data_IF_305816690457
#
_entry.id   IF_305816690457
#
_cell.length_a   1.000
_cell.length_b   1.000
_cell.length_c   1.000
_cell.angle_alpha   90.00
_cell.angle_beta   90.00
_cell.angle_gamma   90.00
#
_symmetry.space_group_name_H-M   'P 1'
#
loop_
_entity.id
_entity.type
_entity.pdbx_description
1 polymer ?
#
# COMPACT_ATOMS: atom_id res chain seq x y z
N UNK A 1 27.26 7.63 9.78
CA UNK A 1 26.62 7.60 8.55
C UNK A 1 25.83 8.96 8.89
N UNK A 2 25.61 10.04 8.39
CA UNK A 2 25.17 11.33 8.32
C UNK A 2 23.65 11.58 7.57
N UNK A 3 23.07 12.29 7.62
CA UNK A 3 21.85 12.68 6.79
C UNK A 3 22.21 13.12 5.19
N UNK A 4 23.39 14.07 5.17
CA UNK A 4 23.56 14.41 4.05
C UNK A 4 24.58 13.09 2.93
N UNK A 5 24.75 12.44 3.59
CA UNK A 5 25.61 11.72 3.15
C UNK A 5 25.20 10.26 2.53
N UNK A 6 23.76 10.00 3.60
CA UNK A 6 23.19 8.34 3.28
C UNK A 6 22.68 8.11 2.03
N UNK A 7 22.77 7.29 0.98
CA UNK A 7 22.24 6.92 -0.33
C UNK A 7 20.31 7.24 0.15
N UNK A 8 19.37 7.80 -0.86
CA UNK A 8 18.39 7.95 -1.02
C UNK A 8 17.89 7.02 -2.21
N UNK A 9 16.82 6.29 -1.57
CA UNK A 9 15.84 5.95 -3.06
C UNK A 9 14.47 6.19 -2.97
N UNK A 10 14.30 7.42 -3.54
CA UNK A 10 13.26 8.05 -3.52
C UNK A 10 11.88 6.86 -4.77
N UNK A 11 10.72 6.84 -4.08
CA UNK A 11 9.83 6.08 -4.73
C UNK A 11 8.41 6.40 -5.01
N UNK A 12 8.13 7.08 -6.31
CA UNK A 12 6.54 7.26 -6.47
C UNK A 12 5.78 6.20 -7.21
N UNK A 13 4.49 6.10 -6.49
CA UNK A 13 3.59 5.30 -7.50
C UNK A 13 3.27 6.22 -8.27
N UNK A 14 3.09 5.31 -9.78
CA UNK A 14 2.22 5.85 -10.82
C UNK A 14 0.73 6.05 -11.14
N UNK A 15 0.26 6.39 -11.71
CA UNK A 15 -1.01 5.92 -11.89
C UNK A 15 -1.24 4.53 -13.34
N UNK A 16 -1.15 3.39 -13.21
CA UNK A 16 -1.40 2.47 -13.95
C UNK A 16 -2.05 2.62 -15.16
N UNK A 17 -3.06 3.21 -14.82
CA UNK A 17 -4.36 3.24 -15.95
C UNK A 17 -3.68 4.64 -17.22
N UNK A 18 -2.67 5.17 -16.58
CA UNK A 18 -2.42 6.45 -17.45
C UNK A 18 -1.02 6.10 -18.35
N UNK A 19 -0.28 5.41 -17.12
CA UNK A 19 1.20 4.83 -17.49
C UNK A 19 1.12 3.59 -18.75
N UNK A 20 0.23 3.02 -18.49
CA UNK A 20 0.32 1.40 -19.50
C UNK A 20 -0.51 1.52 -20.15
N UNK A 21 -0.33 0.82 -21.51
CA UNK A 21 -1.33 0.32 -22.70
C UNK A 21 -2.60 -0.17 -22.12
N UNK A 22 -3.16 -0.91 -23.16
CA UNK A 22 -4.44 -2.01 -23.15
C UNK A 22 -3.57 -3.60 -22.96
N UNK A 23 -2.39 -3.35 -23.42
CA UNK A 23 -1.56 -4.55 -23.01
C UNK A 23 -0.73 -4.98 -21.89
N UNK A 24 -0.73 -3.91 -20.83
CA UNK A 24 -0.01 -3.42 -19.89
C UNK A 24 1.54 -3.38 -19.94
N UNK A 25 1.69 -2.64 -21.04
CA UNK A 25 3.19 -2.46 -21.93
C UNK A 25 3.27 -0.45 -21.58
N UNK A 26 4.37 -0.64 -20.95
CA UNK A 26 4.86 0.63 -20.02
C UNK A 26 4.73 1.81 -21.22
N UNK A 27 4.41 2.96 -21.31
CA UNK A 27 3.80 3.97 -22.41
C UNK A 27 5.20 4.97 -21.93
N UNK A 28 6.36 4.45 -22.34
CA UNK A 28 7.66 4.84 -21.69
C UNK A 28 7.95 6.37 -22.55
N UNK A 29 7.27 6.42 -23.60
CA UNK A 29 7.28 8.17 -24.22
C UNK A 29 6.15 9.38 -23.19
N UNK A 30 5.59 9.19 -22.57
CA UNK A 30 4.98 9.56 -21.72
C UNK A 30 5.65 10.02 -20.54
N UNK A 31 6.95 9.63 -20.40
CA UNK A 31 7.74 9.63 -18.87
C UNK A 31 8.89 10.32 -19.49
N UNK A 32 8.82 10.48 -20.83
CA UNK A 32 10.49 11.17 -20.54
C UNK A 32 11.72 10.62 -20.73
N UNK A 33 11.76 9.27 -20.57
CA UNK A 33 12.79 8.58 -19.87
C UNK A 33 13.50 7.83 -21.41
N UNK A 34 14.71 8.01 -21.19
CA UNK A 34 15.52 7.37 -21.98
C UNK A 34 15.82 5.93 -21.39
N UNK A 35 15.45 4.91 -21.87
CA UNK A 35 15.42 3.48 -21.87
C UNK A 35 16.90 3.04 -21.98
N UNK A 36 17.58 2.10 -21.01
CA UNK A 36 19.22 1.78 -20.96
C UNK A 36 18.78 0.29 -21.17
N UNK A 37 17.84 -0.28 -20.27
CA UNK A 37 18.25 -1.73 -19.78
C UNK A 37 16.59 -2.09 -19.33
N UNK A 38 15.97 -3.10 -19.70
CA UNK A 38 14.80 -3.66 -19.56
C UNK A 38 15.98 -4.95 -18.73
N UNK A 39 15.11 -5.23 -17.49
CA UNK A 39 14.97 -6.49 -16.60
C UNK A 39 13.50 -7.23 -16.45
N UNK A 40 13.64 -7.83 -17.00
CA UNK A 40 12.33 -8.81 -16.40
C UNK A 40 13.03 -9.59 -15.10
N UNK A 41 12.03 -9.91 -14.02
CA UNK A 41 12.48 -11.35 -12.86
C UNK A 41 11.37 -11.61 -12.45
N UNK A 42 11.29 -12.54 -11.46
CA UNK A 42 10.01 -13.28 -10.47
C UNK A 42 10.61 -13.08 -9.16
N UNK A 43 9.63 -12.80 -8.35
CA UNK A 43 9.88 -12.31 -6.87
C UNK A 43 9.15 -13.12 -6.10
N UNK A 44 9.53 -13.54 -5.42
CA UNK A 44 8.90 -14.71 -4.27
C UNK A 44 9.13 -13.67 -3.09
N UNK A 45 7.87 -13.70 -1.69
CA UNK A 45 8.16 -13.16 -0.79
C UNK A 45 8.14 -14.47 0.03
N UNK A 46 8.57 -14.29 1.28
CA UNK A 46 8.57 -15.33 2.43
C UNK A 46 8.19 -14.88 3.78
N UNK A 47 7.23 -15.09 4.00
CA UNK A 47 6.06 -14.62 5.48
C UNK A 47 5.33 -15.68 6.16
N UNK A 48 4.78 -15.65 7.14
CA UNK A 48 3.95 -16.73 8.12
C UNK A 48 2.48 -15.73 6.96
N UNK A 49 1.16 -17.14 7.06
CA UNK A 49 0.10 -16.72 7.03
C UNK A 49 -0.71 -15.11 7.30
N UNK A 50 0.03 -14.47 8.55
CA UNK A 50 -0.54 -13.62 9.21
C UNK A 50 0.43 -12.38 9.26
N UNK A 51 1.01 -12.17 7.87
CA UNK A 51 2.27 -11.58 7.49
C UNK A 51 3.64 -10.93 8.59
N UNK A 52 3.44 -11.71 9.59
CA UNK A 52 4.54 -11.80 10.90
C UNK A 52 5.71 -10.95 10.90
N UNK A 53 6.30 -11.31 9.65
CA UNK A 53 7.77 -10.52 9.22
C UNK A 53 7.10 -9.33 9.00
N UNK A 54 6.85 -8.96 7.83
CA UNK A 54 6.23 -7.62 7.28
C UNK A 54 5.91 -6.48 8.42
N UNK A 55 4.96 -7.25 9.14
CA UNK A 55 3.85 -6.76 10.67
C UNK A 55 5.17 -6.04 11.65
N UNK A 56 6.40 -6.95 11.82
CA UNK A 56 7.59 -6.00 12.49
C UNK A 56 8.81 -5.70 11.74
N UNK A 57 8.32 -5.03 10.62
CA UNK A 57 9.54 -4.46 9.76
C UNK A 57 10.37 -4.91 8.84
N UNK A 58 10.30 -6.31 8.85
CA UNK A 58 11.42 -7.01 7.90
C UNK A 58 10.04 -7.57 6.78
N UNK A 59 11.48 -7.91 5.54
CA UNK A 59 10.74 -8.42 4.34
C UNK A 59 11.80 -9.49 3.87
N UNK A 60 11.91 -10.88 3.90
CA UNK A 60 12.09 -12.05 3.14
C UNK A 60 11.65 -11.76 1.84
N UNK A 61 12.79 -11.86 0.45
CA UNK A 61 12.17 -12.03 -0.51
C UNK A 61 13.46 -12.48 -1.52
N UNK A 62 13.22 -13.22 -2.37
CA UNK A 62 13.88 -14.11 -3.75
C UNK A 62 13.54 -13.36 -4.70
N UNK A 63 14.58 -13.30 -5.74
CA UNK A 63 14.24 -12.68 -7.04
C UNK A 63 14.96 -13.56 -7.88
N UNK A 64 14.62 -13.64 -8.71
CA UNK A 64 15.63 -14.28 -10.08
C UNK A 64 15.24 -13.67 -11.08
N UNK A 65 16.63 -13.22 -11.73
CA UNK A 65 16.69 -12.36 -13.05
C UNK A 65 16.57 -13.68 -14.35
N UNK A 66 16.78 -13.12 -14.82
CA UNK A 66 16.24 -13.83 -16.84
C UNK A 66 18.23 -14.56 -16.75
N UNK A 67 18.22 -15.73 -17.37
CA UNK A 67 19.25 -16.58 -17.83
C UNK A 67 20.13 -16.66 -16.73
N UNK A 68 19.68 -16.66 -14.56
CA UNK A 68 20.41 -16.78 -13.89
C UNK A 68 20.03 -18.02 -13.14
N UNK A 69 20.45 -18.84 -12.83
CA UNK A 69 20.60 -20.33 -12.06
C UNK A 69 20.61 -19.96 -10.39
N UNK A 70 20.83 -18.84 -10.17
CA UNK A 70 20.84 -18.57 -8.65
C UNK A 70 19.66 -17.31 -8.46
N UNK A 71 19.12 -17.29 -7.21
CA UNK A 71 18.10 -16.57 -6.91
C UNK A 71 19.27 -15.30 -5.71
N UNK A 72 19.10 -14.22 -6.08
CA UNK A 72 18.96 -13.41 -4.79
C UNK A 72 18.27 -13.13 -3.78
N UNK A 73 18.53 -13.84 -2.66
CA UNK A 73 17.83 -14.02 -1.00
C UNK A 73 18.11 -12.49 -0.57
N UNK A 74 16.95 -11.75 -0.65
CA UNK A 74 17.14 -10.31 0.27
C UNK A 74 16.60 -10.45 1.60
N UNK A 75 17.32 -10.20 3.12
CA UNK A 75 16.63 -9.84 3.86
C UNK A 75 16.94 -8.35 3.96
N UNK A 76 15.58 -7.95 4.47
CA UNK A 76 15.54 -6.43 4.42
C UNK A 76 14.73 -6.15 5.50
N UNK A 77 15.03 -5.11 7.03
CA UNK A 77 14.73 -4.80 7.81
C UNK A 77 14.58 -3.04 7.26
N UNK A 78 13.41 -2.34 7.99
CA UNK A 78 12.78 -1.21 7.53
C UNK A 78 11.93 -0.29 8.84
N UNK A 79 12.37 0.49 9.50
CA UNK A 79 12.37 1.42 10.45
C UNK A 79 11.86 2.92 9.82
N UNK A 80 10.63 3.04 9.80
CA UNK A 80 9.73 4.67 9.69
C UNK A 80 10.29 5.51 10.33
N UNK A 81 11.16 6.43 9.71
CA UNK A 81 11.29 7.76 10.31
C UNK A 81 10.61 8.55 11.50
N UNK A 82 10.44 8.98 12.18
CA UNK A 82 9.12 10.27 13.07
C UNK A 82 9.16 10.93 11.82
N UNK A 83 7.93 11.36 11.89
CA UNK A 83 7.78 12.65 10.90
C UNK A 83 7.52 13.96 12.13
N UNK A 84 7.43 13.91 13.38
CA UNK A 84 7.10 15.14 14.12
C UNK A 84 8.74 15.54 14.40
N UNK A 85 9.94 14.71 14.46
CA UNK A 85 11.17 15.20 14.38
C UNK A 85 11.75 15.71 12.89
N UNK A 86 13.17 16.60 13.33
CA UNK A 86 14.12 16.98 11.85
C UNK A 86 14.98 15.67 11.25
N UNK A 87 15.02 15.71 10.23
CA UNK A 87 15.04 14.46 9.46
C UNK A 87 15.95 13.98 10.24
N UNK A 88 17.27 15.01 9.82
CA UNK A 88 18.93 14.34 10.69
C UNK A 88 18.30 13.49 11.75
N UNK A 89 17.78 14.02 13.06
CA UNK A 89 17.36 13.53 14.06
C UNK A 89 16.87 12.48 14.38
N UNK A 90 15.65 12.20 13.32
CA UNK A 90 15.19 11.26 12.93
C UNK A 90 15.60 9.73 12.37
N UNK A 91 16.62 10.57 11.86
CA UNK A 91 17.41 9.16 11.23
C UNK A 91 18.72 8.84 12.60
N UNK A 92 18.98 9.47 13.23
CA UNK A 92 19.94 9.67 13.63
C UNK A 92 19.15 8.57 15.17
N UNK A 93 18.01 8.39 15.50
CA UNK A 93 17.04 7.49 16.39
C UNK A 93 17.07 5.87 15.84
N UNK A 94 16.22 6.55 14.35
CA UNK A 94 16.30 5.21 13.89
C UNK A 94 17.75 3.91 13.61
N UNK A 95 18.81 4.66 13.28
CA UNK A 95 20.00 4.29 13.18
C UNK A 95 20.62 3.39 14.78
N UNK A 96 19.91 4.14 15.88
CA UNK A 96 20.31 4.01 17.11
C UNK A 96 19.25 2.68 17.08
N UNK A 97 18.01 2.88 16.81
CA UNK A 97 17.07 1.29 17.18
C UNK A 97 17.56 0.19 16.41
N UNK A 98 18.06 0.54 15.52
CA UNK A 98 18.46 -0.74 14.62
C UNK A 98 19.89 -1.17 14.98
N UNK A 99 20.56 -0.85 15.91
CA UNK A 99 21.89 -0.99 16.56
C UNK A 99 21.03 -1.79 17.94
N UNK A 100 20.12 -0.94 18.33
CA UNK A 100 19.65 -1.68 19.46
C UNK A 100 18.93 -2.92 19.31
N UNK A 101 18.66 -3.25 17.80
CA UNK A 101 18.37 -4.36 17.48
C UNK A 101 19.16 -5.42 17.22
N UNK A 102 20.48 -5.08 17.63
CA UNK A 102 21.77 -6.07 17.29
C UNK A 102 22.12 -5.98 15.60
N UNK A 103 21.74 -4.82 15.17
CA UNK A 103 22.98 -4.35 13.77
C UNK A 103 24.21 -4.31 14.31
N UNK A 104 25.41 -4.30 13.75
CA UNK A 104 26.11 -3.85 13.37
C UNK A 104 26.12 -2.78 12.14
N UNK A 105 26.02 -1.84 12.35
CA UNK A 105 25.89 -0.36 11.03
C UNK A 105 27.26 -0.16 10.71
N UNK A 106 28.01 -1.12 10.85
CA UNK A 106 29.75 -0.64 10.14
C UNK A 106 29.95 -2.12 9.52
N UNK A 107 29.38 -3.02 9.59
CA UNK A 107 29.25 -4.14 8.68
C UNK A 107 28.84 -4.08 7.20
N UNK A 108 29.42 -4.01 6.35
CA UNK A 108 29.75 -3.69 5.01
C UNK A 108 28.91 -5.03 3.83
N UNK A 109 28.15 -6.07 4.47
CA UNK A 109 27.51 -7.09 4.10
C UNK A 109 26.17 -6.13 4.38
N UNK A 110 26.01 -5.23 5.29
CA UNK A 110 24.26 -4.40 4.94
C UNK A 110 24.35 -2.89 4.43
N UNK A 111 23.40 -3.33 3.63
CA UNK A 111 23.34 -1.75 2.55
C UNK A 111 22.39 -1.10 3.16
N UNK A 112 22.44 0.21 3.64
CA UNK A 112 21.78 1.31 4.20
C UNK A 112 21.71 2.18 3.07
N UNK A 113 20.05 2.72 3.18
CA UNK A 113 19.63 3.60 2.31
C UNK A 113 18.34 4.14 2.65
N UNK A 114 18.07 4.99 2.82
CA UNK A 114 16.45 5.94 3.08
C UNK A 114 15.69 6.02 2.11
N UNK A 115 14.62 4.87 1.93
CA UNK A 115 13.55 5.34 1.19
C UNK A 115 12.46 6.02 1.28
N UNK A 116 12.84 6.93 0.31
CA UNK A 116 11.37 7.92 0.90
C UNK A 116 10.37 8.18 -0.68
N UNK A 117 9.26 7.46 -0.13
CA UNK A 117 7.27 7.83 -0.41
C UNK A 117 7.13 8.90 -0.05
N UNK A 118 5.83 9.14 -0.88
CA UNK A 118 5.05 10.28 -0.96
C UNK A 118 5.03 10.88 0.14
N UNK A 119 4.51 10.38 1.11
CA UNK A 119 4.65 10.99 2.63
C UNK A 119 5.89 10.12 3.63
N UNK A 120 6.25 9.11 3.68
CA UNK A 120 6.79 8.85 4.76
C UNK A 120 8.26 8.35 4.06
N UNK A 121 9.20 9.22 5.12
CA UNK A 121 10.57 8.39 5.15
C UNK A 121 11.16 6.64 5.68
N UNK A 122 11.84 5.93 5.36
CA UNK A 122 12.22 4.59 5.95
C UNK A 122 13.28 4.34 5.74
N UNK A 123 14.28 3.90 7.20
CA UNK A 123 15.68 3.38 7.02
C UNK A 123 15.58 2.38 6.38
N UNK A 124 15.99 1.98 5.73
CA UNK A 124 16.45 0.32 5.02
C UNK A 124 17.82 -0.53 5.10
N UNK A 125 18.10 -1.43 5.76
CA UNK A 125 19.20 -2.66 6.02
C UNK A 125 18.99 -3.78 5.19
N UNK A 126 19.48 -3.86 4.20
CA UNK A 126 19.49 -4.86 3.24
C UNK A 126 20.66 -5.70 3.18
N UNK A 127 20.60 -7.23 3.69
CA UNK A 127 21.60 -8.18 3.88
C UNK A 127 21.15 -9.05 2.30
N UNK A 128 21.86 -9.52 1.12
CA UNK A 128 22.04 -10.12 0.43
C UNK A 128 22.75 -11.18 0.20
N UNK A 129 22.50 -12.25 -0.35
CA UNK A 129 22.80 -13.84 -0.44
C UNK A 129 22.45 -14.42 -1.61
N UNK A 130 22.95 -14.93 -2.35
CA UNK A 130 22.44 -15.69 -3.98
C UNK A 130 22.86 -17.10 -3.43
N UNK A 131 21.82 -17.61 -3.67
CA UNK A 131 21.47 -19.15 -3.35
C UNK A 131 20.75 -20.27 -4.52
N UNK A 132 21.65 -21.30 -4.67
CA UNK A 132 20.95 -21.95 -5.84
C UNK A 132 20.20 -22.98 -5.22
N UNK A 133 18.63 -22.45 -5.81
CA UNK A 133 17.46 -23.34 -5.46
C UNK A 133 16.67 -24.01 -6.51
N UNK A 134 16.51 -25.48 -6.59
CA UNK A 134 16.02 -26.37 -7.67
C UNK A 134 14.75 -26.11 -7.80
N UNK A 135 13.59 -25.94 -6.78
CA UNK A 135 12.15 -26.43 -6.63
C UNK A 135 11.94 -24.72 -5.62
N UNK A 136 11.86 -23.88 -6.40
CA UNK A 136 11.38 -22.23 -5.73
C UNK A 136 9.72 -22.43 -4.96
N UNK A 137 9.43 -23.40 -5.68
CA UNK A 137 7.55 -23.74 -5.33
C UNK A 137 7.71 -24.28 -3.52
N UNK A 138 8.95 -25.25 -3.77
CA UNK A 138 8.78 -25.76 -2.53
C UNK A 138 9.29 -25.00 -1.18
N UNK A 139 8.48 -24.72 0.01
CA UNK A 139 9.01 -23.88 1.27
C UNK A 139 9.55 -24.39 2.24
N UNK A 140 9.89 -25.75 1.82
CA UNK A 140 10.97 -26.68 2.74
C UNK A 140 12.15 -25.95 2.18
N UNK A 141 12.44 -26.13 1.39
CA UNK A 141 14.31 -25.54 0.67
C UNK A 141 14.14 -24.23 0.77
N UNK A 142 13.18 -23.26 1.01
CA UNK A 142 13.47 -22.12 1.20
C UNK A 142 13.57 -21.94 2.72
N UNK A 143 12.94 -22.51 3.67
CA UNK A 143 13.02 -22.33 4.87
C UNK A 143 14.56 -22.94 5.42
N UNK A 144 14.72 -24.00 4.86
CA UNK A 144 16.32 -24.35 5.25
C UNK A 144 17.41 -23.43 4.62
N UNK A 145 17.23 -22.54 3.75
CA UNK A 145 17.79 -21.52 3.37
C UNK A 145 18.04 -20.45 4.16
N UNK A 146 17.04 -20.23 4.32
CA UNK A 146 16.74 -18.94 5.90
C UNK A 146 17.22 -19.02 6.77
N UNK A 147 17.31 -20.54 7.28
CA UNK A 147 18.10 -20.94 8.68
C UNK A 147 19.26 -21.16 8.54
N UNK A 148 19.82 -21.31 7.30
CA UNK A 148 21.37 -21.32 6.78
C UNK A 148 22.07 -19.23 6.88
N UNK A 149 21.22 -18.43 6.07
CA UNK A 149 21.88 -17.40 5.63
C UNK A 149 21.07 -16.17 6.28
N UNK A 150 19.69 -16.50 7.05
CA UNK A 150 19.41 -15.65 7.99
C UNK A 150 20.15 -14.54 8.64
N UNK A 151 20.66 -13.28 8.37
CA UNK A 151 21.45 -12.53 9.59
C UNK A 151 21.36 -12.53 11.39
N UNK A 152 22.11 -12.61 11.64
CA UNK A 152 22.38 -12.39 13.45
C UNK A 152 20.92 -11.86 13.76
N UNK A 153 20.53 -10.69 13.60
CA UNK A 153 19.26 -9.90 14.08
C UNK A 153 17.78 -10.21 14.17
N UNK A 154 18.06 -11.01 12.92
CA UNK A 154 16.66 -11.71 12.94
C UNK A 154 16.67 -12.96 13.36
N UNK A 155 17.42 -13.90 13.65
CA UNK A 155 17.73 -15.10 14.10
C UNK A 155 17.40 -14.88 15.56
N UNK A 156 18.42 -13.66 16.28
CA UNK A 156 18.30 -13.60 17.69
C UNK A 156 17.12 -12.60 18.33
N UNK A 157 16.20 -12.03 17.06
CA UNK A 157 14.82 -11.33 17.91
C UNK A 157 13.58 -12.45 17.94
N UNK A 158 13.16 -11.84 19.10
CA UNK A 158 11.93 -12.65 19.66
C UNK A 158 10.73 -12.28 18.89
N UNK A 159 9.85 -13.21 18.43
CA UNK A 159 8.61 -13.64 17.84
C UNK A 159 7.34 -13.94 18.82
N UNK A 160 7.49 -13.15 19.41
CA UNK A 160 6.03 -13.44 20.71
C UNK A 160 6.57 -14.14 21.19
N UNK A 161 5.71 -15.61 20.93
CA UNK A 161 5.80 -16.96 21.32
C UNK A 161 6.03 -17.79 20.77
N UNK A 162 7.47 -17.15 19.60
CA UNK A 162 8.02 -18.27 18.80
C UNK A 162 9.46 -17.90 19.00
N UNK A 163 10.08 -18.59 18.74
CA UNK A 163 11.92 -18.74 18.45
C UNK A 163 11.84 -18.37 17.24
N UNK A 164 12.87 -18.19 16.82
CA UNK A 164 13.18 -18.03 15.12
C UNK A 164 13.01 -19.63 14.38
N UNK A 165 13.22 -20.27 15.27
CA UNK A 165 13.11 -21.74 14.18
C UNK A 165 11.78 -22.41 14.01
N UNK A 166 10.82 -21.41 14.89
CA UNK A 166 9.33 -22.14 15.33
C UNK A 166 9.03 -20.94 14.21
N UNK A 167 9.34 -19.94 13.97
CA UNK A 167 8.79 -18.63 13.03
C UNK A 167 9.16 -19.30 11.58
N UNK A 168 10.31 -19.88 11.06
CA UNK A 168 10.90 -20.25 10.11
C UNK A 168 10.13 -21.42 9.51
N UNK A 169 9.67 -22.32 10.59
CA UNK A 169 8.58 -23.33 9.92
C UNK A 169 7.43 -23.05 9.53
N UNK A 170 6.94 -21.82 9.83
CA UNK A 170 5.58 -21.32 9.43
C UNK A 170 5.61 -20.19 8.18
N UNK A 171 6.67 -19.96 7.48
CA UNK A 171 6.62 -19.19 6.29
C UNK A 171 6.41 -20.17 5.51
N UNK A 172 5.44 -19.38 4.63
CA UNK A 172 5.00 -19.65 3.29
C UNK A 172 5.91 -19.10 2.18
N UNK A 173 5.56 -19.31 1.18
CA UNK A 173 6.55 -19.41 -0.36
C UNK A 173 4.81 -18.36 -1.26
N UNK A 174 5.46 -17.17 -1.11
CA UNK A 174 4.30 -16.03 -1.70
C UNK A 174 4.52 -15.15 -3.18
N UNK A 175 4.25 -15.97 -4.12
CA UNK A 175 4.19 -15.48 -4.98
C UNK A 175 4.00 -17.00 -6.33
N UNK A 176 4.93 -16.61 -7.11
CA UNK A 176 5.90 -15.19 -8.21
C UNK A 176 4.95 -14.64 -8.36
N UNK A 177 5.58 -13.57 -8.20
CA UNK A 177 4.99 -11.85 -8.70
C UNK A 177 6.02 -11.68 -9.90
N UNK A 178 5.59 -11.55 -11.54
CA UNK A 178 6.44 -11.17 -12.24
C UNK A 178 6.53 -9.52 -12.71
N UNK A 179 7.66 -9.69 -12.68
CA UNK A 179 8.01 -7.60 -12.48
C UNK A 179 9.41 -7.62 -13.64
N UNK A 180 8.53 -5.97 -14.24
CA UNK A 180 9.24 -5.55 -14.95
C UNK A 180 10.04 -4.45 -14.40
N UNK A 181 11.50 -4.36 -14.37
CA UNK A 181 12.30 -3.09 -14.56
C UNK A 181 12.65 -2.31 -15.67
N UNK A 182 12.21 -1.52 -16.00
CA UNK A 182 13.09 -0.55 -17.20
C UNK A 182 13.86 0.45 -16.14
N UNK A 183 15.38 0.62 -16.74
CA UNK A 183 16.51 1.14 -15.93
C UNK A 183 16.62 2.14 -17.19
N UNK A 184 16.63 3.68 -16.44
CA UNK A 184 17.83 4.61 -17.45
C UNK A 184 17.73 5.98 -17.12
N UNK A 185 17.68 6.59 -18.03
CA UNK A 185 17.69 8.37 -17.79
C UNK A 185 16.32 9.13 -17.66
N UNK A 186 16.38 10.19 -16.91
CA UNK A 186 15.12 10.75 -16.85
C UNK A 186 16.04 12.41 -16.70
N UNK A 187 15.67 13.40 -17.47
CA UNK A 187 16.84 14.25 -17.52
C UNK A 187 18.24 14.57 -16.80
N UNK A 188 19.09 13.71 -16.76
CA UNK A 188 19.95 13.64 -16.68
C UNK A 188 20.15 12.20 -15.25
N UNK A 189 18.66 12.08 -14.60
CA UNK A 189 18.77 11.69 -13.25
C UNK A 189 18.40 9.87 -13.60
N UNK A 190 19.50 8.97 -12.69
CA UNK A 190 19.81 7.64 -12.95
C UNK A 190 18.21 7.15 -12.28
N UNK A 191 17.19 6.60 -13.08
CA UNK A 191 15.74 6.78 -12.75
C UNK A 191 15.65 5.18 -13.18
N UNK A 192 14.35 4.45 -12.44
CA UNK A 192 13.87 3.15 -13.19
C UNK A 192 12.37 3.27 -13.08
N UNK A 193 11.38 2.15 -13.67
CA UNK A 193 10.28 2.24 -13.59
C UNK A 193 10.12 0.52 -13.38
N UNK A 194 9.43 0.44 -12.41
CA UNK A 194 8.63 -1.23 -11.92
C UNK A 194 7.62 -1.05 -12.15
N UNK A 195 7.06 -1.95 -13.10
CA UNK A 195 6.04 -2.50 -12.93
C UNK A 195 5.50 -4.04 -12.26
N UNK A 196 4.92 -4.37 -11.02
CA UNK A 196 4.33 -5.63 -10.83
C UNK A 196 3.11 -6.33 -11.10
N UNK A 197 3.35 -7.19 -11.74
CA UNK A 197 2.42 -7.92 -12.29
C UNK A 197 1.68 -8.65 -11.62
N UNK A 198 0.42 -8.78 -10.91
CA UNK A 198 -0.36 -9.68 -9.60
C UNK A 198 -2.04 -9.62 -9.95
N UNK A 199 -1.82 -11.19 -9.38
CA UNK A 199 -3.47 -11.60 -10.45
C UNK A 199 -4.31 -10.52 -10.21
N UNK A 200 -4.63 -10.02 -11.69
CA UNK A 200 -5.98 -8.95 -11.90
C UNK A 200 -5.50 -8.03 -11.70
N UNK A 201 -4.00 -7.57 -11.65
CA UNK A 201 -3.63 -5.96 -11.03
C UNK A 201 -2.06 -6.05 -11.53
N UNK A 202 -1.65 -4.63 -12.22
CA UNK A 202 -0.56 -4.64 -12.65
C UNK A 202 -0.50 -2.68 -11.71
N UNK A 203 0.41 -2.51 -10.57
CA UNK A 203 0.97 -1.47 -10.38
C UNK A 203 2.41 -1.23 -10.67
N UNK A 204 2.52 0.24 -10.46
CA UNK A 204 4.03 0.52 -11.07
C UNK A 204 4.25 1.94 -10.17
N UNK A 205 5.30 1.87 -10.01
CA UNK A 205 6.52 2.25 -9.44
C UNK A 205 7.74 3.20 -9.89
N UNK A 206 7.83 4.48 -10.00
CA UNK A 206 9.25 4.85 -10.30
C UNK A 206 9.80 5.54 -9.58
N UNK A 207 11.64 4.97 -9.50
CA UNK A 207 12.24 5.52 -8.50
C UNK A 207 13.52 6.09 -9.28
N UNK A 208 14.22 6.66 -8.61
CA UNK A 208 15.72 7.55 -8.30
C UNK A 208 16.57 7.34 -7.46
N UNK A 209 17.67 7.02 -7.42
CA UNK A 209 19.03 7.41 -6.92
C UNK A 209 19.26 8.51 -6.58
N UNK A 210 19.63 9.32 -5.21
CA UNK A 210 20.01 10.14 -4.71
C UNK A 210 21.18 10.11 -3.70
N UNK A 211 22.38 11.43 -3.38
CA UNK A 211 22.99 10.92 -2.39
C UNK A 211 22.56 12.25 -1.20
N UNK A 212 22.46 11.86 -0.19
CA UNK A 212 22.09 13.23 0.82
C UNK A 212 20.81 13.69 0.45
N UNK A 213 20.20 13.93 1.55
CA UNK A 213 18.93 14.67 1.64
C UNK A 213 18.60 15.47 1.04
N UNK A 214 19.86 16.19 0.88
CA UNK A 214 19.48 17.86 0.25
C UNK A 214 18.91 17.57 -1.88
N UNK A 215 19.88 16.85 -2.41
CA UNK A 215 19.75 16.13 -3.64
C UNK A 215 18.33 15.63 -3.50
N UNK A 216 18.37 14.03 -2.40
CA UNK A 216 17.09 13.85 -2.94
C UNK A 216 15.60 14.29 -3.01
N UNK A 217 15.97 15.55 -2.19
CA UNK A 217 14.35 16.66 -2.05
C UNK A 217 14.37 17.00 -3.39
N UNK A 218 15.67 18.08 -3.45
CA UNK A 218 15.24 18.50 -4.94
C UNK A 218 14.94 17.97 -6.22
N UNK A 219 15.76 16.38 -6.67
CA UNK A 219 14.99 15.84 -7.26
C UNK A 219 13.77 14.98 -7.59
N UNK A 220 13.33 14.72 -6.13
CA UNK A 220 11.84 14.39 -5.53
C UNK A 220 10.77 15.61 -6.01
N UNK A 221 11.47 16.61 -5.43
CA UNK A 221 10.55 17.73 -5.97
C UNK A 221 9.98 18.02 -7.92
N UNK A 222 11.32 18.09 -8.24
CA UNK A 222 11.40 18.04 -9.74
C UNK A 222 10.72 16.66 -10.18
N UNK A 223 10.01 16.05 -10.08
CA UNK A 223 10.01 14.05 -10.51
C UNK A 223 8.15 14.41 -10.16
N UNK A 224 7.91 14.95 -8.90
CA UNK A 224 6.71 14.72 -8.25
C UNK A 224 5.91 16.35 -8.87
N UNK A 225 6.56 17.08 -9.60
CA UNK A 225 6.36 18.48 -10.41
C UNK A 225 5.82 17.86 -11.76
N UNK A 226 6.88 17.53 -12.21
CA UNK A 226 6.71 16.49 -13.93
C UNK A 226 5.42 15.66 -13.63
N UNK A 227 5.17 14.48 -13.16
CA UNK A 227 4.47 13.71 -12.96
C UNK A 227 3.19 14.20 -12.74
N UNK A 228 2.94 15.04 -11.68
CA UNK A 228 1.61 15.78 -11.76
C UNK A 228 1.23 16.57 -13.16
N UNK A 229 2.10 17.48 -13.44
CA UNK A 229 1.69 18.27 -14.92
C UNK A 229 0.97 17.29 -15.98
N UNK A 230 1.94 15.98 -16.14
CA UNK A 230 1.35 15.19 -16.81
C UNK A 230 0.58 14.18 -16.66
N UNK A 231 -0.33 14.07 -15.31
CA UNK A 231 -1.01 13.85 -14.77
C UNK A 231 -0.70 12.05 -14.48
N UNK A 232 0.55 11.57 -14.65
CA UNK A 232 1.03 10.18 -14.45
C UNK A 232 0.63 10.06 -12.76
N UNK A 233 0.64 10.79 -11.94
CA UNK A 233 0.12 10.25 -10.69
C UNK A 233 -0.74 11.49 -10.16
N UNK A 234 -1.06 10.66 -9.03
CA UNK A 234 -2.73 11.08 -8.02
C UNK A 234 -2.04 11.35 -6.99
N UNK A 235 -1.07 11.05 -6.68
CA UNK A 235 0.22 11.23 -5.22
C UNK A 235 -0.68 10.44 -3.99
N UNK A 236 -0.87 9.29 -4.50
CA UNK A 236 -1.59 8.18 -3.41
C UNK A 236 0.03 7.59 -3.00
N UNK A 237 -0.27 7.21 -1.03
CA UNK A 237 0.69 7.02 -0.48
C UNK A 237 0.52 5.45 0.20
N UNK A 238 1.36 4.34 -0.56
CA UNK A 238 0.93 3.10 0.20
C UNK A 238 1.97 2.19 -0.02
N UNK A 239 2.21 1.18 0.30
CA UNK A 239 3.61 0.22 0.19
C UNK A 239 3.05 -0.43 -1.09
N UNK A 240 3.72 -0.44 -2.13
CA UNK A 240 3.83 -1.73 -3.21
C UNK A 240 3.77 -3.14 -2.99
N UNK A 241 4.98 -3.35 -1.47
CA UNK A 241 5.42 -4.88 -0.97
C UNK A 241 4.17 -4.98 0.04
N UNK A 242 3.34 -4.33 0.59
CA UNK A 242 2.09 -4.73 1.46
C UNK A 242 1.23 -4.66 0.43
N UNK A 243 0.74 -3.93 -0.56
CA UNK A 243 -0.61 -4.13 -1.42
C UNK A 243 -0.08 -5.70 -1.99
N UNK A 244 1.20 -6.07 -2.80
CA UNK A 244 1.48 -7.01 -3.02
C UNK A 244 1.37 -8.43 -2.44
N UNK A 245 1.59 -8.26 -1.00
CA UNK A 245 1.43 -9.27 0.23
C UNK A 245 0.06 -9.59 0.27
N UNK A 246 -1.21 -8.89 0.12
CA UNK A 246 -2.36 -8.95 0.97
C UNK A 246 -3.28 -9.22 -0.39
N UNK A 247 -3.01 -9.00 -1.70
CA UNK A 247 -3.47 -9.14 -2.67
C UNK A 247 -2.71 -10.85 -3.23
N UNK A 248 -1.95 -11.10 -2.86
CA UNK A 248 -1.52 -12.42 -3.33
C UNK A 248 -2.12 -13.42 -2.09
N UNK A 249 -2.37 -13.16 -0.58
CA UNK A 249 -3.10 -13.43 0.65
C UNK A 249 -4.67 -13.68 0.46
N UNK A 250 -5.04 -12.37 -0.29
CA UNK A 250 -6.45 -12.17 -0.43
C UNK A 250 -6.94 -11.48 -1.54
N UNK A 251 -7.25 -12.82 -2.80
CA UNK A 251 -6.97 -12.54 -4.38
C UNK A 251 -8.58 -11.28 -4.33
N UNK A 252 -8.36 -10.30 -4.41
CA UNK A 252 -9.29 -9.31 -4.32
C UNK A 252 -9.70 -9.32 -6.60
N UNK A 253 -10.88 -9.34 -6.56
CA UNK A 253 -11.64 -8.62 -7.67
C UNK A 253 -11.37 -7.37 -7.93
N UNK A 254 -12.16 -6.66 -9.38
CA UNK A 254 -11.89 -5.66 -9.78
C UNK A 254 -12.96 -4.92 -9.31
N UNK A 255 -12.80 -3.97 -8.31
CA UNK A 255 -13.64 -3.03 -7.08
C UNK A 255 -14.95 -2.58 -7.84
N UNK A 256 -14.03 -1.90 -9.18
CA UNK A 256 -14.79 -1.30 -9.96
C UNK A 256 -15.85 -1.48 -10.46
N UNK A 257 -15.45 -2.60 -11.10
CA UNK A 257 -16.95 -3.38 -12.00
C UNK A 257 -18.05 -4.29 -11.04
N UNK A 258 -17.48 -4.31 -9.66
CA UNK A 258 -18.74 -4.68 -9.05
C UNK A 258 -19.54 -3.42 -8.21
N UNK A 259 -18.57 -2.50 -8.33
CA UNK A 259 -19.57 -1.13 -7.57
C UNK A 259 -20.09 -0.55 -9.02
N UNK A 260 -19.68 -0.60 -10.07
CA UNK A 260 -21.02 -0.56 -11.40
C UNK A 260 -22.07 -1.04 -11.31
N UNK A 261 -22.15 -2.26 -11.38
CA UNK A 261 -23.27 -3.26 -11.09
C UNK A 261 -24.36 -2.01 -9.72
N UNK A 262 -23.56 -1.65 -9.26
CA UNK A 262 -24.89 -1.24 -7.59
C UNK A 262 -24.97 -3.04 -6.84
N UNK A 263 -26.08 -2.72 -6.05
CA UNK A 263 -26.99 -3.40 -5.29
C UNK A 263 -25.74 -3.66 -3.75
N UNK A 264 -25.00 -2.69 -3.10
CA UNK A 264 -24.34 -2.77 -2.34
C UNK A 264 -24.23 -1.79 -1.30
N UNK A 265 -24.24 -1.68 -0.40
CA UNK A 265 -23.89 -0.63 0.85
C UNK A 265 -22.53 -0.76 0.94
N UNK A 266 -22.71 0.52 0.77
CA UNK A 266 -20.71 1.34 0.97
C UNK A 266 -20.48 2.12 1.93
N UNK A 267 -19.90 1.32 3.01
CA UNK A 267 -19.90 2.05 4.18
C UNK A 267 -18.30 2.58 4.65
N UNK A 268 -18.18 3.47 4.36
CA UNK A 268 -16.70 4.22 4.37
C UNK A 268 -16.40 4.83 6.03
N UNK A 269 -15.29 4.67 6.78
CA UNK A 269 -14.81 5.32 7.68
C UNK A 269 -14.76 7.10 6.68
N UNK A 270 -15.13 7.46 7.62
CA UNK A 270 -14.51 9.18 7.35
C UNK A 270 -13.40 9.25 7.08
N UNK A 271 -13.06 10.74 6.15
CA UNK A 271 -11.65 11.25 5.88
C UNK A 271 -10.71 11.58 7.06
N UNK A 272 -9.44 11.61 7.22
CA UNK A 272 -8.40 11.70 8.18
C UNK A 272 -8.57 13.01 8.82
N UNK A 273 -8.89 13.40 10.73
CA UNK A 273 -9.30 14.66 10.74
C UNK A 273 -8.08 14.81 11.54
N UNK A 274 -8.15 16.69 11.64
CA UNK A 274 -6.64 16.64 12.27
C UNK A 274 -6.47 16.63 13.78
N UNK A 275 -7.00 16.33 14.08
CA UNK A 275 -7.03 15.36 15.78
C UNK A 275 -7.64 14.09 15.69
N UNK A 276 -7.66 13.22 16.87
CA UNK A 276 -8.64 12.01 16.71
C UNK A 276 -9.08 12.32 18.51
N UNK A 277 -8.93 13.23 19.09
CA UNK A 277 -9.05 13.58 20.33
C UNK A 277 -10.73 14.46 20.93
N UNK A 278 -10.73 14.86 19.65
CA UNK A 278 -12.12 16.11 19.60
C UNK A 278 -12.96 15.48 18.76
N UNK A 279 -14.02 15.21 19.04
CA UNK A 279 -15.46 14.64 18.38
C UNK A 279 -15.82 15.56 17.46
N UNK A 280 -15.98 16.66 17.50
CA UNK A 280 -15.96 17.56 16.60
C UNK A 280 -14.86 18.65 15.74
N UNK A 281 -13.55 17.47 15.58
CA UNK A 281 -11.93 17.55 14.88
C UNK A 281 -13.07 17.68 13.49
N UNK A 282 -12.64 18.82 12.76
CA UNK A 282 -12.58 18.92 10.98
C UNK A 282 -11.63 17.79 10.46
N UNK A 283 -11.81 17.69 9.25
CA UNK A 283 -10.70 17.10 8.70
C UNK A 283 -9.46 17.72 8.53
N UNK A 284 -8.32 17.06 8.57
CA UNK A 284 -7.05 17.54 8.25
C UNK A 284 -6.70 18.00 6.53
N UNK A 285 -6.02 18.53 6.21
CA UNK A 285 -5.37 18.44 4.71
C UNK A 285 -5.42 17.84 3.83
N UNK A 286 -4.53 15.93 4.26
CA UNK A 286 -4.96 14.91 3.67
C UNK A 286 -6.38 14.52 3.78
N UNK A 287 -7.14 14.79 4.82
CA UNK A 287 -8.50 14.44 4.70
C UNK A 287 -9.23 15.26 4.05
N UNK A 288 -9.18 16.43 3.76
CA UNK A 288 -9.95 16.97 2.47
C UNK A 288 -9.32 16.64 1.40
N UNK A 289 -8.39 16.37 1.15
CA UNK A 289 -7.79 15.58 -0.39
C UNK A 289 -8.61 14.20 -0.67
N UNK A 290 -8.65 13.88 0.92
CA UNK A 290 -8.75 12.44 0.51
C UNK A 290 -10.35 12.61 -0.19
N UNK A 291 -11.38 12.94 0.52
CA UNK A 291 -12.99 13.68 0.63
C UNK A 291 -12.99 13.94 -1.16
N UNK A 292 -12.27 14.86 -1.46
CA UNK A 292 -11.95 15.10 -2.73
C UNK A 292 -11.91 14.07 -3.82
N UNK A 293 -10.40 13.20 -3.91
CA UNK A 293 -10.69 12.21 -4.74
C UNK A 293 -11.47 10.95 -4.71
N UNK A 294 -12.23 10.70 -3.30
CA UNK A 294 -13.17 9.44 -3.40
C UNK A 294 -14.01 10.33 -4.44
N UNK A 295 -14.87 11.81 -4.16
CA UNK A 295 -15.91 12.26 -5.00
C UNK A 295 -15.34 12.55 -6.41
N UNK A 296 -14.43 12.83 -6.81
CA UNK A 296 -13.90 12.48 -8.07
C UNK A 296 -14.34 10.86 -8.33
N UNK A 297 -13.91 10.05 -8.24
CA UNK A 297 -13.54 8.36 -8.11
C UNK A 297 -14.49 7.82 -9.00
N UNK A 298 -15.63 8.49 -7.95
CA UNK A 298 -17.39 7.59 -7.66
C UNK A 298 -18.16 8.74 -9.70
N UNK A 299 -17.25 9.70 -10.12
CA UNK A 299 -17.61 10.41 -11.31
C UNK A 299 -17.01 9.62 -12.30
N UNK A 300 -15.03 9.49 -12.41
CA UNK A 300 -14.76 9.02 -12.90
C UNK A 300 -15.16 7.79 -13.43
N UNK A 301 -15.21 6.93 -12.29
CA UNK A 301 -15.69 5.07 -12.73
C UNK A 301 -17.02 5.00 -12.99
N UNK A 302 -17.86 5.94 -12.95
CA UNK A 302 -19.32 5.94 -13.37
C UNK A 302 -19.64 5.05 -12.03
N UNK A 303 -19.45 4.95 -10.69
CA UNK A 303 -20.10 4.63 -10.01
C UNK A 303 -21.58 4.38 -9.70
N UNK A 304 -22.68 3.88 -9.31
CA UNK A 304 -24.13 4.19 -9.47
C UNK A 304 -24.23 4.58 -7.90
N UNK A 305 -24.48 5.71 -7.22
CA UNK A 305 -25.19 5.68 -6.27
C UNK A 305 -26.43 6.42 -5.33
N UNK A 306 -27.27 5.25 -4.54
CA UNK A 306 -27.93 6.20 -4.41
C UNK A 306 -28.44 7.68 -3.59
N UNK A 307 -29.12 8.49 -3.71
CA UNK A 307 -29.04 10.04 -3.05
C UNK A 307 -30.25 10.02 -2.04
N UNK A 308 -30.80 10.25 -0.92
CA UNK A 308 -29.17 10.79 -0.22
C UNK A 308 -27.98 9.83 0.20
N UNK A 309 -27.08 10.16 -0.02
CA UNK A 309 -25.75 9.65 0.68
C UNK A 309 -26.01 9.74 2.15
N UNK A 310 -25.75 9.25 3.32
CA UNK A 310 -26.02 9.15 4.63
C UNK A 310 -24.46 9.31 5.28
N UNK A 311 -24.48 10.17 6.26
CA UNK A 311 -23.44 10.49 6.98
C UNK A 311 -23.44 10.52 8.19
N UNK A 312 -23.29 9.87 9.09
CA UNK A 312 -22.99 10.49 10.40
C UNK A 312 -23.10 11.83 10.52
N UNK A 313 -23.89 12.25 11.74
CA UNK A 313 -23.76 13.93 12.70
C UNK A 313 -22.39 14.66 12.80
N UNK A 314 -20.98 13.54 13.01
CA UNK A 314 -20.49 13.75 13.32
C UNK A 314 -19.19 14.40 12.48
N UNK A 315 -19.10 15.85 13.21
CA UNK A 315 -18.18 17.01 12.20
C UNK A 315 -17.67 16.27 11.15
N UNK A 316 -16.34 15.50 11.18
CA UNK A 316 -15.29 14.95 9.93
C UNK A 316 -16.00 13.76 9.33
N UNK A 317 -16.96 13.44 9.56
CA UNK A 317 -17.82 12.38 8.36
C UNK A 317 -18.92 12.82 7.85
N UNK A 318 -19.39 14.30 8.21
CA UNK A 318 -20.64 14.79 8.02
C UNK A 318 -19.72 16.18 6.29
N UNK A 319 -18.25 16.42 7.34
CA UNK A 319 -17.17 16.80 6.14
C UNK A 319 -17.10 16.10 4.88
N UNK A 320 -16.83 15.36 5.36
CA UNK A 320 -16.26 13.88 4.18
C UNK A 320 -17.78 14.04 3.17
N UNK A 321 -18.39 13.89 3.74
CA UNK A 321 -19.75 13.73 2.77
C UNK A 321 -20.20 14.47 1.72
N UNK A 322 -20.17 15.89 2.20
CA UNK A 322 -20.73 16.93 1.85
C UNK A 322 -19.67 17.18 0.67
N UNK A 323 -18.02 17.20 1.15
CA UNK A 323 -16.85 17.30 0.09
C UNK A 323 -17.01 16.55 -1.02
N UNK A 324 -17.15 14.87 -0.93
CA UNK A 324 -17.13 13.84 -1.71
C UNK A 324 -18.51 14.21 -2.63
N UNK A 325 -19.79 14.26 -2.44
CA UNK A 325 -20.96 14.14 -3.12
C UNK A 325 -21.98 15.22 -2.87
N UNK A 326 -21.35 16.35 -2.43
CA UNK A 326 -22.26 17.98 -2.36
C UNK A 326 -23.45 17.68 -1.14
N UNK A 327 -23.24 18.82 -0.64
CA UNK A 327 -24.16 19.44 0.91
C UNK A 327 -25.72 18.73 0.69
N UNK A 328 -26.06 19.43 -0.97
CA UNK A 328 -27.55 18.91 -1.19
C UNK A 328 -28.27 17.61 -1.05
N UNK A 329 -27.33 16.48 -1.26
CA UNK A 329 -27.41 15.13 -1.59
C UNK A 329 -27.24 14.45 -0.13
N UNK A 330 -26.94 14.88 0.68
CA UNK A 330 -26.47 14.22 2.04
C UNK A 330 -27.60 14.37 2.97
N UNK A 331 -27.65 13.17 3.63
CA UNK A 331 -28.87 12.95 4.96
C UNK A 331 -28.08 12.64 6.27
N UNK A 332 -28.44 13.34 7.21
CA UNK A 332 -27.91 12.86 8.69
C UNK A 332 -28.24 11.98 9.02
N UNK A 333 -27.81 10.86 9.52
CA UNK A 333 -28.56 9.23 10.07
C UNK A 333 -27.72 9.46 11.15
N UNK A 334 -28.44 9.71 12.35
CA UNK A 334 -28.18 9.25 13.94
C UNK A 334 -27.92 7.84 14.16
N UNK A 335 -28.35 7.02 13.39
CA UNK A 335 -28.20 5.52 13.75
C UNK A 335 -27.00 5.18 13.33
N UNK A 336 -26.12 5.67 12.81
CA UNK A 336 -24.18 5.66 12.18
C UNK A 336 -23.41 5.88 13.26
N UNK A 337 -24.22 6.12 14.90
CA UNK A 337 -23.64 6.21 16.02
C UNK A 337 -24.09 5.68 17.06
N UNK A 338 -25.49 5.03 16.81
CA UNK A 338 -26.19 4.26 17.64
C UNK A 338 -26.20 2.37 17.32
N UNK A 339 -26.84 1.92 18.39
CA UNK A 339 -26.88 0.59 18.39
C UNK A 339 -27.53 -0.16 17.09
N UNK A 340 -28.35 0.92 16.52
CA UNK A 340 -29.25 0.49 15.52
C UNK A 340 -28.55 0.33 14.04
N UNK A 341 -27.02 0.49 14.00
CA UNK A 341 -26.24 0.30 12.80
C UNK A 341 -26.60 -0.89 12.07
N UNK A 342 -26.12 -1.87 12.89
CA UNK A 342 -26.63 -3.87 11.88
C UNK A 342 -27.96 -3.11 11.08
N UNK A 343 -29.33 -2.82 11.99
CA UNK A 343 -30.64 -2.95 11.07
C UNK A 343 -30.52 -1.85 10.33
N UNK A 344 -29.73 -0.79 10.10
CA UNK A 344 -29.32 -0.03 8.66
C UNK A 344 -28.58 -0.36 7.77
N UNK A 345 -28.00 -1.42 7.81
CA UNK A 345 -26.87 -1.68 7.47
C UNK A 345 -27.38 -2.85 6.46
N UNK A 346 -28.76 -3.44 6.87
CA UNK A 346 -29.64 -4.79 5.82
C UNK A 346 -30.40 -3.97 4.95
N UNK A 347 -30.58 -2.94 4.85
CA UNK A 347 -31.32 -2.19 3.80
C UNK A 347 -31.15 -2.30 3.12
N UNK A 348 -31.62 -2.32 1.61
CA UNK A 348 -31.45 -2.91 0.01
C UNK A 348 -31.47 -1.52 -0.09
N UNK A 349 -30.35 -1.50 -1.50
CA UNK A 349 -30.57 0.05 -2.23
C UNK A 349 -31.07 -0.47 -2.97
N UNK A 350 -31.51 0.85 -3.91
CA UNK A 350 -32.09 1.38 -4.78
C UNK A 350 -31.64 0.10 -6.05
N UNK A 351 -32.12 -0.25 -7.18
CA UNK A 351 -32.40 -1.02 -8.31
C UNK A 351 -31.63 -0.59 -8.87
N UNK A 352 -29.78 -1.38 -9.41
CA UNK A 352 -28.98 -0.57 -10.07
C UNK A 352 -27.85 0.13 -9.45
N UNK A 353 -28.26 0.33 -8.01
CA UNK A 353 -27.42 1.81 -6.82
C UNK A 353 -26.63 1.54 -5.83
N UNK A 354 -25.63 1.95 -5.74
CA UNK A 354 -24.95 1.23 -4.30
C UNK A 354 -25.59 2.51 -3.02
N UNK A 355 -25.72 2.24 -2.41
CA UNK A 355 -26.10 2.75 -1.00
C UNK A 355 -24.76 3.48 -0.09
N UNK A 356 -24.65 4.60 -0.03
CA UNK A 356 -23.70 4.58 0.77
C UNK A 356 -23.36 5.72 2.38
N UNK A 357 -22.61 5.33 2.96
CA UNK A 357 -22.36 5.46 4.50
C UNK A 357 -20.93 6.42 4.51
N UNK A 358 -21.50 7.60 5.13
CA UNK A 358 -19.95 8.02 5.61
C UNK A 358 -20.10 7.59 7.36
N UNK A 359 -19.16 7.48 7.93
CA UNK A 359 -19.44 6.95 9.42
C UNK A 359 -17.81 6.87 10.09
N UNK A 360 -17.83 6.11 11.38
CA UNK A 360 -17.01 5.92 11.97
C UNK A 360 -16.03 4.43 11.79
N UNK A 361 -14.69 4.22 12.37
CA UNK A 361 -14.75 2.77 12.50
C UNK A 361 -15.82 1.52 13.72
N UNK A 362 -16.31 0.38 12.67
CA UNK A 362 -17.44 -0.36 13.68
C UNK A 362 -16.70 -1.53 13.20
N UNK A 363 -17.18 -2.33 14.06
CA UNK A 363 -16.68 -3.97 13.96
C UNK A 363 -17.52 -5.06 13.05
N UNK A 364 -18.35 -4.66 12.73
CA UNK A 364 -19.81 -5.24 11.80
C UNK A 364 -20.24 -6.95 12.24
N UNK A 365 -20.17 -6.83 13.44
CA UNK A 365 -20.81 -7.72 14.56
C UNK A 365 -19.24 -8.90 14.56
N UNK A 366 -18.36 -8.36 14.47
CA UNK A 366 -17.27 -9.37 14.74
C UNK A 366 -16.54 -9.73 13.64
N UNK A 367 -17.42 -9.30 12.36
CA UNK A 367 -16.66 -9.58 10.50
C UNK A 367 -15.91 -8.89 10.24
N UNK A 368 -15.27 -7.90 11.04
CA UNK A 368 -13.93 -7.47 10.98
C UNK A 368 -13.16 -7.35 11.80
N UNK A 369 -11.74 -7.77 11.82
CA UNK A 369 -10.98 -7.83 12.81
C UNK A 369 -9.97 -6.87 13.08
N UNK A 370 -9.46 -6.63 12.13
CA UNK A 370 -8.83 -5.52 12.14
C UNK A 370 -9.43 -3.76 11.73
N UNK A 371 -8.73 -2.90 12.53
CA UNK A 371 -9.27 -1.31 12.59
C UNK A 371 -9.31 -1.01 10.97
N UNK A 372 -10.19 -0.55 11.15
CA UNK A 372 -10.62 0.11 9.41
C UNK A 372 -9.68 1.25 9.62
N UNK A 373 -9.18 1.45 8.40
CA UNK A 373 -8.20 3.33 8.42
C UNK A 373 -9.25 4.17 7.55
N UNK A 374 -8.34 5.01 7.87
CA UNK A 374 -9.37 6.17 7.16
C UNK A 374 -9.80 6.48 5.91
N UNK A 375 -11.04 6.66 5.39
CA UNK A 375 -11.33 6.55 3.65
C UNK A 375 -11.37 5.16 3.37
N UNK A 376 -11.08 3.94 4.07
CA UNK A 376 -11.36 2.45 3.82
C UNK A 376 -12.54 2.38 3.54
N UNK A 377 -13.19 1.38 2.93
CA UNK A 377 -14.41 1.45 2.46
C UNK A 377 -14.90 -0.53 2.54
N UNK A 378 -15.51 -0.66 3.23
CA UNK A 378 -16.32 -2.06 3.78
C UNK A 378 -17.07 -2.01 2.46
N UNK A 379 -17.16 -3.32 1.50
CA UNK A 379 -18.43 -3.37 0.81
C UNK A 379 -19.23 -4.82 1.08
N UNK A 380 -20.57 -3.67 2.00
CA UNK A 380 -21.36 -4.94 2.76
C UNK A 380 -22.83 -5.22 1.23
N UNK A 381 -23.35 -6.53 1.39
CA UNK A 381 -24.32 -7.28 1.03
C UNK A 381 -25.51 -7.13 1.90
N UNK A 382 -26.45 -6.33 1.62
CA UNK A 382 -27.82 -6.58 3.05
C UNK A 382 -28.07 -7.78 2.19
N UNK A 383 -29.01 -8.29 3.15
CA UNK A 383 -29.68 -9.44 2.65
C UNK A 383 -31.51 -9.36 3.06
N UNK A 384 -31.78 -8.31 3.47
CA UNK A 384 -32.93 -7.36 3.38
C UNK A 384 -32.95 -7.59 5.33
N UNK A 385 -34.41 -6.56 4.96
CA UNK A 385 -34.34 -5.93 6.62
C UNK A 385 -35.08 -6.93 7.27
N UNK A 386 -34.39 -7.45 8.85
CA UNK A 386 -34.38 -8.56 9.65
C UNK A 386 -33.50 -9.60 9.34
N UNK A 387 -32.26 -9.65 8.17
CA UNK A 387 -31.72 -10.90 7.46
C UNK A 387 -30.80 -11.00 7.68
N UNK A 388 -30.05 -9.43 7.93
CA UNK A 388 -28.36 -9.40 8.32
C UNK A 388 -27.90 -9.00 7.16
N UNK A 389 -26.38 -8.92 7.00
CA UNK A 389 -25.78 -8.65 5.80
C UNK A 389 -24.60 -9.29 6.32
N UNK A 390 -23.78 -9.24 5.15
CA UNK A 390 -22.89 -9.75 5.00
C UNK A 390 -21.66 -8.93 4.45
N UNK A 391 -19.74 -8.90 4.84
CA UNK A 391 -19.03 -8.01 5.13
C UNK A 391 -18.42 -9.01 3.08
N UNK A 392 -18.24 -8.34 2.05
CA UNK A 392 -17.51 -9.07 1.12
C UNK A 392 -16.68 -8.79 1.10
N UNK A 393 -16.16 -7.44 1.22
CA UNK A 393 -14.72 -7.35 1.26
C UNK A 393 -13.82 -5.61 2.04
N UNK A 394 -12.99 -5.20 2.14
CA UNK A 394 -12.27 -4.19 2.49
C UNK A 394 -11.43 -3.63 1.69
N UNK A 395 -11.69 -2.31 0.66
CA UNK A 395 -10.70 -1.49 0.30
C UNK A 395 -10.68 -0.83 0.43
N UNK A 396 -9.11 -0.02 0.23
CA UNK A 396 -8.84 1.37 -0.22
C UNK A 396 -8.75 1.83 -1.78
N UNK A 397 -10.35 2.39 -1.92
CA UNK A 397 -10.35 2.50 -3.39
C UNK A 397 -9.39 3.71 -3.61
N UNK A 398 -9.07 4.70 -2.90
CA UNK A 398 -7.57 5.41 -3.37
C UNK A 398 -6.51 4.44 -3.75
N UNK A 399 -5.91 3.42 -3.37
CA UNK A 399 -4.87 2.31 -3.49
C UNK A 399 -5.25 2.41 -4.76
N UNK A 400 -6.61 1.42 -5.08
CA UNK A 400 -7.27 0.62 -5.81
C UNK A 400 -7.47 1.75 -7.16
N UNK A 401 -7.80 3.02 -7.32
CA UNK A 401 -7.89 3.96 -8.10
C UNK A 401 -6.76 3.65 -9.08
N UNK A 402 -4.68 4.15 -8.86
CA UNK A 402 -3.70 3.49 -9.26
C UNK A 402 -3.93 2.38 -10.19
N UNK A 403 -4.42 1.40 -9.54
CA UNK A 403 -3.72 -0.26 -10.37
C UNK A 403 -4.33 -0.27 -11.51
N UNK A 404 -3.62 -0.90 -12.05
CA UNK A 404 -4.97 -1.42 -13.55
C UNK A 404 -5.04 -2.37 -14.02
N UNK A 405 -6.33 -2.78 -13.55
CA UNK A 405 -7.23 -3.84 -13.61
C UNK A 405 -7.14 -4.64 -15.26
N UNK A 406 -6.15 -5.77 -15.08
CA UNK A 406 -6.86 -6.81 -16.43
C UNK A 406 -8.02 -6.66 -16.90
N UNK A 407 -8.44 -6.24 -17.95
CA UNK A 407 -9.77 -6.68 -19.02
C UNK A 407 -10.02 -8.19 -19.00
N UNK A 408 -11.02 -8.83 -18.65
CA UNK A 408 -11.69 -10.45 -18.45
C UNK A 408 -11.45 -10.56 -20.07
#
# INVERSE_FOLDING_TARGET
MNYSEIPFEVKLLLDANQVLTEENQLQLDQLDMEIQEIEMFDILFLDTPNLTLYQNGWIIRGRLKPNKDEWELTFKYRIKLSQSEEPSIALEQALQAAASSGFDLSDPNYELELEWSEEQKTLSLSYKVNIPIASPDRSEAWRNLIMQHAPQPLRLKEWERLDFAELVNQLNVLGPIRAQKNKGNWHGLKTSVESWYITNGTIVEISLKAKGGEDAREKREQMKQQLKDKKLMTGQSFSKTQWALWRIISPTQNPFSLLQTGGYNLYFRHSQPENTRSENASLSETGLKQARKIGRLFVDRHIPFQIPVRSSPINRAKETAQIAFGEEQIQLEERLIQPELPQLLESTPEVGKNQVFIAHHYTFDNQLAEKLDYMNMVLIKPLGAGSGYRLEQVYDLLAESIIRYDHL
#
